data_IF_981573316925
#
_entry.id   IF_981573316925
#
_cell.length_a   1.000
_cell.length_b   1.000
_cell.length_c   1.000
_cell.angle_alpha   90.00
_cell.angle_beta   90.00
_cell.angle_gamma   90.00
#
_symmetry.space_group_name_H-M   'P 1'
#
loop_
_entity.id
_entity.type
_entity.pdbx_description
1 polymer ?
#
# COMPACT_ATOMS: atom_id res chain seq x y z
N UNK A 1 -11.46 1.48 15.04
CA UNK A 1 -10.84 2.55 14.10
C UNK A 1 -9.39 2.67 14.21
N UNK A 2 -8.53 2.67 15.27
CA UNK A 2 -6.97 2.61 15.45
C UNK A 2 -6.57 1.99 15.38
N UNK A 3 -6.82 1.07 15.93
CA UNK A 3 -5.86 -0.40 15.86
C UNK A 3 -5.91 -0.79 14.36
N UNK A 4 -7.11 -0.55 13.70
CA UNK A 4 -7.55 -1.11 12.02
C UNK A 4 -6.51 -0.62 11.36
N UNK A 5 -6.21 0.70 11.67
CA UNK A 5 -5.89 1.59 10.70
C UNK A 5 -4.03 1.14 11.14
N UNK A 6 -3.53 1.12 12.35
CA UNK A 6 -2.26 0.52 12.39
C UNK A 6 -1.71 -0.90 12.43
N UNK A 7 -2.57 -1.92 12.07
CA UNK A 7 -1.95 -3.19 11.75
C UNK A 7 -1.05 -3.62 11.07
N UNK A 8 -1.26 -2.87 9.85
CA UNK A 8 -0.31 -3.33 9.22
C UNK A 8 0.96 -3.12 9.22
N UNK A 9 0.92 -1.76 9.93
CA UNK A 9 2.52 -1.08 10.36
C UNK A 9 3.57 -2.62 11.44
N UNK A 10 2.70 -2.67 12.44
CA UNK A 10 3.09 -4.01 13.06
C UNK A 10 3.81 -4.79 12.24
N UNK A 11 2.42 -5.51 11.34
CA UNK A 11 2.89 -6.98 10.37
C UNK A 11 4.19 -6.27 9.79
N UNK A 12 4.42 -4.99 9.15
CA UNK A 12 5.58 -4.35 8.21
C UNK A 12 7.15 -4.67 9.58
N UNK A 13 6.64 -3.31 10.13
CA UNK A 13 7.82 -3.65 11.46
C UNK A 13 7.93 -5.03 12.33
N UNK A 14 7.41 -6.30 12.03
CA UNK A 14 7.86 -7.49 12.52
C UNK A 14 8.80 -8.25 11.54
N UNK A 15 8.36 -8.35 10.12
CA UNK A 15 8.51 -8.39 8.86
C UNK A 15 10.14 -7.35 9.01
N UNK A 16 10.24 -6.21 9.15
CA UNK A 16 11.30 -5.68 8.95
C UNK A 16 12.47 -6.36 9.95
N UNK A 17 12.10 -6.64 11.08
CA UNK A 17 12.83 -7.15 12.10
C UNK A 17 13.40 -8.55 11.95
N UNK A 18 12.54 -9.42 10.78
CA UNK A 18 12.88 -11.25 10.69
C UNK A 18 13.60 -10.14 9.07
N UNK A 19 13.69 -9.16 7.86
CA UNK A 19 14.01 -9.57 7.32
C UNK A 19 15.57 -8.70 6.97
N UNK A 20 15.46 -7.78 7.41
CA UNK A 20 16.53 -6.70 7.13
C UNK A 20 17.82 -7.53 7.68
N UNK A 21 17.86 -8.15 9.13
CA UNK A 21 19.00 -8.88 9.08
C UNK A 21 19.64 -9.74 8.50
N UNK A 22 18.71 -10.36 7.96
CA UNK A 22 18.86 -11.84 6.82
C UNK A 22 19.35 -11.28 5.65
N UNK A 23 18.72 -9.75 5.10
CA UNK A 23 19.05 -8.92 4.05
C UNK A 23 20.84 -8.46 4.25
N UNK A 24 20.59 -7.60 4.99
CA UNK A 24 21.99 -7.41 4.77
C UNK A 24 23.62 -8.33 5.12
N UNK A 25 23.03 -9.95 5.59
CA UNK A 25 23.96 -10.55 5.74
C UNK A 25 23.83 -12.02 4.59
N UNK A 26 22.67 -11.86 3.86
CA UNK A 26 22.88 -12.53 3.39
C UNK A 26 22.27 -12.16 1.48
N UNK A 27 21.69 -11.27 1.49
CA UNK A 27 21.30 -10.66 0.30
C UNK A 27 20.10 -11.65 -0.31
N UNK A 28 19.45 -12.00 0.11
CA UNK A 28 18.06 -13.40 -0.62
C UNK A 28 17.43 -12.41 -1.37
N UNK A 29 16.61 -11.36 -0.82
CA UNK A 29 15.61 -10.81 -1.28
C UNK A 29 15.95 -10.10 -2.80
N UNK A 30 17.10 -9.81 -2.91
CA UNK A 30 18.15 -9.27 -3.80
C UNK A 30 18.09 -10.57 -4.56
N UNK A 31 19.03 -11.54 -4.17
CA UNK A 31 19.32 -12.20 -5.63
C UNK A 31 17.98 -13.16 -5.67
N UNK A 32 17.22 -13.16 -5.20
CA UNK A 32 15.84 -13.61 -5.93
C UNK A 32 15.24 -12.98 -6.82
N UNK A 33 15.12 -12.21 -6.47
CA UNK A 33 14.48 -10.64 -7.11
C UNK A 33 15.36 -10.49 -8.62
N UNK A 34 16.35 -10.45 -8.54
CA UNK A 34 17.36 -10.31 -9.35
C UNK A 34 17.14 -11.47 -10.30
N UNK A 35 17.21 -12.35 -10.07
CA UNK A 35 16.77 -14.19 -10.56
C UNK A 35 15.67 -13.74 -11.19
N UNK A 36 14.39 -13.26 -10.20
CA UNK A 36 13.21 -13.48 -11.35
C UNK A 36 12.86 -12.26 -12.45
N UNK A 37 13.55 -11.06 -12.07
CA UNK A 37 13.86 -10.20 -12.83
C UNK A 37 14.53 -10.23 -14.01
N UNK A 38 15.75 -11.23 -14.06
CA UNK A 38 15.98 -11.26 -15.28
C UNK A 38 15.36 -12.39 -16.47
N UNK A 39 14.09 -13.46 -15.53
CA UNK A 39 13.26 -14.18 -16.25
C UNK A 39 12.53 -13.02 -16.99
N UNK A 40 11.91 -12.33 -16.30
CA UNK A 40 10.79 -11.26 -17.10
C UNK A 40 11.62 -10.65 -18.16
N UNK A 41 12.70 -10.03 -18.29
CA UNK A 41 13.60 -9.24 -19.20
C UNK A 41 13.81 -10.07 -20.24
N UNK A 42 14.24 -11.39 -19.63
CA UNK A 42 14.39 -12.34 -20.91
C UNK A 42 14.10 -13.58 -22.21
N UNK A 43 14.13 -13.31 -22.70
CA UNK A 43 13.37 -14.11 -24.02
C UNK A 43 12.28 -13.48 -24.95
N UNK A 44 11.38 -12.64 -23.90
CA UNK A 44 10.30 -11.69 -24.84
C UNK A 44 9.93 -10.14 -24.09
N UNK A 45 10.49 -9.03 -24.56
CA UNK A 45 10.10 -8.18 -24.38
C UNK A 45 8.92 -8.25 -24.24
N UNK A 46 8.04 -7.97 -23.32
CA UNK A 46 6.14 -8.18 -23.27
C UNK A 46 6.44 -6.47 -23.09
N UNK A 47 6.20 -5.48 -24.58
CA UNK A 47 5.57 -4.98 -25.16
C UNK A 47 3.78 -5.09 -23.95
N UNK A 48 3.41 -4.31 -23.32
CA UNK A 48 2.87 -3.89 -22.71
C UNK A 48 2.32 -2.74 -23.05
N UNK A 49 2.81 -2.31 -24.53
CA UNK A 49 2.36 -0.93 -24.88
C UNK A 49 0.67 -0.92 -25.40
N UNK A 50 0.06 -1.95 -25.35
CA UNK A 50 -1.20 -1.94 -26.14
C UNK A 50 -2.50 -1.60 -25.48
N UNK A 51 -2.43 -1.43 -24.07
CA UNK A 51 -3.57 -1.06 -23.55
C UNK A 51 -3.42 0.41 -22.39
N UNK A 52 -2.92 1.52 -22.55
CA UNK A 52 -2.67 2.75 -21.75
C UNK A 52 -4.42 3.36 -21.09
N UNK A 53 -4.80 2.56 -20.25
CA UNK A 53 -6.23 2.74 -20.08
C UNK A 53 -6.52 3.94 -19.58
N UNK A 54 -5.08 4.25 -18.59
CA UNK A 54 -5.02 5.33 -17.78
C UNK A 54 -5.20 6.58 -18.58
N UNK A 55 -4.48 6.44 -19.60
CA UNK A 55 -3.99 7.35 -20.67
C UNK A 55 -5.94 8.00 -21.62
N UNK A 56 -6.05 7.14 -21.59
CA UNK A 56 -7.40 6.94 -22.63
C UNK A 56 -8.64 7.61 -21.85
N UNK A 57 -8.56 7.17 -20.27
CA UNK A 57 -9.47 7.75 -19.67
C UNK A 57 -9.31 9.23 -19.17
N UNK A 58 -7.83 9.45 -19.15
CA UNK A 58 -7.47 10.89 -18.71
C UNK A 58 -7.28 11.65 -19.76
N UNK A 59 -6.72 11.34 -21.07
CA UNK A 59 -6.47 12.27 -21.95
C UNK A 59 -7.55 13.13 -22.27
N UNK A 60 -8.96 13.22 -22.09
CA UNK A 60 -9.63 14.50 -22.53
C UNK A 60 -9.93 15.55 -21.07
N UNK A 61 -9.81 14.88 -20.18
CA UNK A 61 -9.36 15.79 -18.87
C UNK A 61 -7.90 16.45 -19.19
N UNK A 62 -6.79 15.87 -19.15
CA UNK A 62 -5.39 16.36 -18.88
C UNK A 62 -4.95 17.38 -20.09
N UNK A 63 -5.60 17.49 -21.55
CA UNK A 63 -5.86 18.36 -23.15
C UNK A 63 -6.14 19.05 -22.43
N UNK A 64 -7.85 19.28 -21.79
CA UNK A 64 -8.47 20.63 -21.65
C UNK A 64 -7.41 21.24 -20.65
N UNK A 65 -6.92 20.77 -19.71
CA UNK A 65 -6.32 21.55 -18.34
C UNK A 65 -4.75 22.09 -19.19
N UNK A 66 -4.32 21.36 -20.11
CA UNK A 66 -2.77 21.64 -20.58
C UNK A 66 -3.34 22.91 -21.70
N UNK A 67 -4.56 22.62 -22.12
CA UNK A 67 -4.88 24.26 -22.99
C UNK A 67 -5.40 25.34 -22.52
N UNK A 68 -6.05 25.22 -21.08
CA UNK A 68 -5.97 26.72 -20.40
C UNK A 68 -4.69 27.09 -19.47
N UNK A 69 -3.91 25.49 -19.38
CA UNK A 69 -2.66 26.19 -18.78
C UNK A 69 -1.84 27.25 -19.60
N UNK A 70 -1.58 26.89 -20.34
CA UNK A 70 -0.92 27.35 -21.91
C UNK A 70 -1.38 28.72 -22.17
N UNK A 71 -2.66 28.69 -21.97
CA UNK A 71 -3.60 30.31 -21.82
C UNK A 71 -2.67 31.27 -21.12
N UNK A 72 -1.93 30.66 -19.75
CA UNK A 72 -1.21 31.84 -18.80
C UNK A 72 0.40 31.80 -19.17
N UNK A 73 0.84 32.97 -18.91
CA UNK A 73 2.03 33.50 -18.96
C UNK A 73 3.18 32.93 -18.47
N UNK A 74 4.37 32.06 -18.41
CA UNK A 74 5.34 31.60 -18.01
C UNK A 74 6.03 32.95 -16.51
N UNK A 75 6.08 32.36 -14.96
CA UNK A 75 6.07 31.11 -14.68
C UNK A 75 4.64 30.35 -14.05
N UNK A 76 3.35 31.38 -14.24
CA UNK A 76 1.53 31.05 -13.64
C UNK A 76 1.61 30.02 -14.37
N UNK A 77 1.50 29.57 -15.75
CA UNK A 77 1.10 28.23 -16.08
C UNK A 77 1.28 27.06 -15.15
N UNK A 78 3.16 27.11 -14.65
CA UNK A 78 3.17 26.10 -13.94
C UNK A 78 2.58 25.83 -12.28
N UNK A 79 2.98 27.45 -12.05
CA UNK A 79 1.79 27.21 -10.42
C UNK A 79 0.60 27.07 -10.63
N UNK A 80 0.33 27.16 -11.57
CA UNK A 80 -1.52 26.89 -11.71
C UNK A 80 -1.68 25.39 -12.02
N UNK A 81 -1.03 24.68 -12.75
CA UNK A 81 -0.66 23.45 -12.49
C UNK A 81 -0.90 22.64 -11.50
N UNK A 82 0.32 22.78 -10.82
CA UNK A 82 0.67 22.29 -9.77
C UNK A 82 -0.45 22.92 -8.12
N UNK A 83 -0.90 24.16 -8.16
CA UNK A 83 -2.44 24.43 -7.28
C UNK A 83 -3.50 23.41 -7.56
N UNK A 84 -3.89 23.73 -9.35
CA UNK A 84 -5.31 22.65 -9.50
C UNK A 84 -4.82 21.05 -8.95
N UNK A 85 -3.69 20.47 -9.96
CA UNK A 85 -3.53 19.52 -9.28
C UNK A 85 -3.70 19.17 -8.07
N UNK A 86 -2.88 19.72 -6.78
CA UNK A 86 -3.28 19.53 -5.56
C UNK A 86 -4.63 19.69 -5.64
N UNK A 87 -5.64 20.66 -5.67
CA UNK A 87 -6.56 20.89 -5.61
C UNK A 87 -7.67 19.30 -6.58
N UNK A 88 -7.40 19.10 -6.80
CA UNK A 88 -7.61 17.56 -7.53
C UNK A 88 -7.62 16.34 -6.41
N UNK A 89 -6.44 16.18 -6.19
CA UNK A 89 -6.08 15.21 -5.36
C UNK A 89 -7.09 15.49 -3.83
N UNK A 90 -7.11 16.60 -3.53
CA UNK A 90 -8.34 16.57 -1.75
C UNK A 90 -9.55 16.74 -2.30
N UNK A 91 -9.54 17.09 -3.41
CA UNK A 91 -11.04 16.93 -3.99
C UNK A 91 -11.43 15.66 -3.54
N UNK A 92 -10.72 14.36 -4.59
CA UNK A 92 -10.77 13.11 -5.02
C UNK A 92 -10.89 12.45 -3.52
N UNK A 93 -10.02 12.68 -2.73
CA UNK A 93 -9.97 12.18 -1.12
C UNK A 93 -11.11 12.55 -0.63
N UNK A 94 -11.29 13.68 -0.77
CA UNK A 94 -12.72 13.66 0.00
C UNK A 94 -13.69 12.89 -0.34
N UNK A 95 -14.47 12.85 -1.68
CA UNK A 95 -15.26 12.10 -2.25
C UNK A 95 -15.09 10.67 -2.13
N UNK A 96 -13.94 10.25 -2.09
CA UNK A 96 -13.76 9.15 -1.93
C UNK A 96 -13.83 8.70 -0.33
N UNK A 97 -13.91 9.55 0.32
CA UNK A 97 -14.11 9.02 1.99
C UNK A 97 -15.88 9.40 2.15
N UNK A 98 -16.28 10.20 1.21
CA UNK A 98 -18.12 10.27 1.10
C UNK A 98 -18.87 9.17 1.00
N UNK A 99 -18.10 8.72 -0.19
CA UNK A 99 -18.60 7.45 -1.08
C UNK A 99 -18.33 6.42 -0.66
N UNK A 100 -17.07 5.86 0.51
CA UNK A 100 -16.87 4.90 1.37
C UNK A 100 -17.97 4.66 2.24
N UNK A 101 -18.08 5.75 3.61
CA UNK A 101 -19.05 6.01 4.14
C UNK A 101 -20.68 5.96 3.61
N UNK A 102 -21.14 5.81 2.37
CA UNK A 102 -22.81 5.64 1.62
C UNK A 102 -21.80 4.37 1.71
N UNK A 103 -21.51 3.58 0.51
CA UNK A 103 -20.97 2.28 0.69
C UNK A 103 -21.02 1.46 1.79
N UNK A 104 -20.71 1.70 3.14
CA UNK A 104 -20.93 1.22 4.00
C UNK A 104 -22.75 0.91 5.03
N UNK A 105 -23.49 1.02 3.97
CA UNK A 105 -24.93 1.07 3.87
C UNK A 105 -25.37 -0.26 3.29
N UNK A 106 -26.05 -1.50 4.06
CA UNK A 106 -26.91 -2.13 3.07
C UNK A 106 -25.79 -3.36 2.37
N UNK A 107 -26.44 -3.84 1.03
CA UNK A 107 -25.63 -5.04 0.80
C UNK A 107 -24.06 -5.06 0.81
N UNK A 108 -23.65 -3.75 0.32
CA UNK A 108 -22.20 -3.93 -0.01
C UNK A 108 -21.82 -4.94 1.71
N UNK A 109 -22.02 -4.51 2.95
CA UNK A 109 -21.26 -4.48 3.99
C UNK A 109 -21.30 -6.54 4.23
N UNK A 110 -22.64 -6.98 3.94
CA UNK A 110 -22.83 -8.51 3.70
C UNK A 110 -21.68 -8.75 2.87
N UNK A 111 -21.97 -8.24 1.95
CA UNK A 111 -21.10 -8.98 0.58
C UNK A 111 -19.64 -9.31 1.40
N UNK A 112 -18.91 -8.25 1.87
CA UNK A 112 -17.50 -7.99 2.59
C UNK A 112 -17.50 -8.49 3.63
N UNK A 113 -18.28 -9.24 3.90
CA UNK A 113 -18.71 -9.88 5.81
C UNK A 113 -18.43 -11.24 5.11
N UNK A 114 -19.51 -11.54 4.11
CA UNK A 114 -18.83 -13.28 3.31
C UNK A 114 -17.81 -13.35 2.67
N UNK A 115 -17.29 -12.26 2.12
CA UNK A 115 -15.82 -12.32 1.18
C UNK A 115 -14.63 -12.44 2.14
N UNK A 116 -14.84 -11.58 3.60
CA UNK A 116 -13.56 -11.52 4.74
C UNK A 116 -13.60 -12.57 5.97
N UNK A 117 -15.23 -13.01 6.12
CA UNK A 117 -15.10 -13.86 6.94
C UNK A 117 -14.91 -15.41 6.65
N UNK A 118 -14.62 -16.02 5.83
CA UNK A 118 -14.33 -17.43 5.65
C UNK A 118 -12.76 -17.91 6.07
N UNK A 119 -12.33 -16.67 6.78
CA UNK A 119 -10.89 -17.36 7.24
C UNK A 119 -9.64 -16.36 6.69
N UNK A 120 -8.41 -16.62 7.18
CA UNK A 120 -7.53 -15.67 6.49
C UNK A 120 -6.82 -15.58 5.20
N UNK A 121 -7.17 -16.58 3.76
CA UNK A 121 -6.94 -16.49 2.71
C UNK A 121 -7.80 -16.18 2.19
N UNK A 122 -9.26 -15.90 2.50
CA UNK A 122 -10.51 -15.01 2.33
C UNK A 122 -10.21 -14.25 2.15
N UNK A 123 -9.83 -13.58 3.01
CA UNK A 123 -9.25 -11.91 3.74
C UNK A 123 -7.95 -11.20 2.88
N UNK A 124 -7.04 -12.54 2.59
CA UNK A 124 -5.87 -11.72 1.95
C UNK A 124 -6.37 -11.84 0.27
N UNK A 125 -7.38 -13.35 -0.32
CA UNK A 125 -7.12 -12.70 -1.28
C UNK A 125 -8.40 -11.95 -1.98
N UNK A 126 -9.05 -11.65 -0.53
CA UNK A 126 -9.95 -10.24 -1.09
C UNK A 126 -9.42 -8.81 -1.10
N UNK A 127 -8.74 -9.10 0.21
CA UNK A 127 -8.20 -7.59 0.00
C UNK A 127 -7.04 -7.09 -1.14
N UNK A 128 -6.03 -8.28 -1.35
CA UNK A 128 -5.63 -8.30 -2.84
C UNK A 128 -6.37 -7.70 -4.14
N UNK A 129 -7.89 -8.53 -4.56
CA UNK A 129 -8.40 -8.35 -5.75
C UNK A 129 -8.73 -6.72 -5.18
N UNK A 130 -9.35 -6.52 -4.47
CA UNK A 130 -10.05 -5.13 -3.99
C UNK A 130 -9.16 -3.75 -4.35
N UNK A 131 -7.55 -3.88 -4.17
CA UNK A 131 -6.72 -3.44 -4.41
C UNK A 131 -6.36 -3.40 -5.04
N UNK A 132 -6.04 -4.66 -6.48
CA UNK A 132 -5.84 -4.55 -7.62
C UNK A 132 -6.79 -3.78 -8.51
N UNK A 133 -8.30 -3.81 -8.32
CA UNK A 133 -8.65 -3.18 -9.23
C UNK A 133 -8.86 -1.90 -8.83
N UNK A 134 -9.07 -1.21 -7.46
CA UNK A 134 -9.11 0.35 -6.98
C UNK A 134 -7.58 0.48 -7.11
N UNK A 135 -6.65 0.08 -7.34
CA UNK A 135 -5.27 0.77 -7.63
C UNK A 135 -5.23 1.25 -6.47
N UNK A 136 -5.05 1.22 -5.21
CA UNK A 136 -4.82 2.01 -4.17
C UNK A 136 -5.28 1.75 -2.81
N UNK A 137 -4.41 1.13 -2.17
CA UNK A 137 -4.51 0.15 -0.87
C UNK A 137 -4.81 1.09 0.50
N UNK A 138 -4.50 2.50 0.25
CA UNK A 138 -4.86 3.52 1.40
C UNK A 138 -6.44 3.64 1.00
N UNK A 139 -6.76 3.35 0.22
CA UNK A 139 -8.66 3.54 -0.38
C UNK A 139 -9.19 2.25 0.48
N UNK A 140 -8.03 0.97 0.21
CA UNK A 140 -8.55 -0.47 0.32
C UNK A 140 -8.82 -0.76 1.88
N UNK A 141 -7.92 -0.29 2.35
CA UNK A 141 -7.51 -0.34 3.90
C UNK A 141 -8.44 0.76 4.71
N UNK A 142 -8.86 1.79 4.37
CA UNK A 142 -9.63 2.72 4.51
C UNK A 142 -11.28 2.47 4.47
N UNK A 143 -11.56 1.86 3.92
CA UNK A 143 -12.68 1.31 4.29
C UNK A 143 -13.05 0.38 5.40
N UNK A 144 -11.72 -0.35 5.66
CA UNK A 144 -12.23 -1.34 6.86
C UNK A 144 -11.90 -0.25 8.01
N UNK A 145 -11.51 0.45 8.11
CA UNK A 145 -11.15 1.24 9.73
C UNK A 145 -12.60 1.59 9.78
N UNK A 146 -13.71 2.34 9.37
CA UNK A 146 -14.78 2.67 10.21
C UNK A 146 -15.78 1.34 10.48
N UNK A 147 -15.40 0.26 9.45
CA UNK A 147 -16.45 -1.16 10.15
C UNK A 147 -15.71 -1.64 11.13
N UNK A 148 -14.57 -1.22 11.47
CA UNK A 148 -13.61 -1.40 12.98
C UNK A 148 -14.22 -0.56 13.74
N UNK A 149 -14.55 1.18 13.35
CA UNK A 149 -15.20 1.44 14.35
C UNK A 149 -16.70 1.30 14.72
N UNK A 150 -17.43 0.80 14.21
CA UNK A 150 -18.86 0.24 14.59
C UNK A 150 -18.91 -0.95 14.98
N UNK A 151 -18.14 -1.81 15.61
CA UNK A 151 -17.91 -3.07 16.00
C UNK A 151 -18.36 -4.36 15.08
N UNK A 152 -18.23 -3.90 13.67
CA UNK A 152 -19.08 -4.39 12.57
C UNK A 152 -18.05 -5.85 12.06
N UNK A 153 -16.68 -5.52 11.46
CA UNK A 153 -15.90 -6.45 11.47
C UNK A 153 -14.89 -6.17 12.48
N UNK A 154 -14.29 -7.37 13.36
CA UNK A 154 -13.33 -7.74 14.17
C UNK A 154 -11.58 -7.26 13.59
N UNK A 155 -10.68 -6.92 14.34
CA UNK A 155 -9.84 -6.90 14.13
C UNK A 155 -8.76 -8.05 13.62
N UNK A 156 -9.55 -9.31 13.41
CA UNK A 156 -8.40 -10.49 13.11
C UNK A 156 -9.16 -10.85 12.12
N UNK A 157 -10.62 -10.68 11.39
CA UNK A 157 -11.02 -10.12 10.00
C UNK A 157 -10.00 -9.48 9.79
N UNK A 158 -10.13 -8.06 9.99
CA UNK A 158 -9.30 -6.80 8.81
C UNK A 158 -8.07 -7.00 8.66
N UNK A 159 -7.39 -7.78 9.57
CA UNK A 159 -5.85 -7.78 9.25
C UNK A 159 -5.53 -9.01 8.34
N UNK A 160 -5.90 -10.15 7.80
CA UNK A 160 -5.48 -10.92 7.00
C UNK A 160 -6.23 -10.04 5.47
N UNK A 161 -7.42 -9.14 5.78
CA UNK A 161 -7.66 -8.71 4.84
C UNK A 161 -6.73 -7.72 4.34
N UNK A 162 -6.27 -6.49 5.15
CA UNK A 162 -5.04 -5.37 5.53
C UNK A 162 -3.68 -5.95 4.88
N UNK A 163 -3.40 -7.09 4.31
CA UNK A 163 -2.23 -8.07 4.35
C UNK A 163 -2.53 -8.08 2.62
N UNK A 164 -3.21 -8.88 2.33
CA UNK A 164 -3.98 -8.67 1.12
C UNK A 164 -4.13 -7.53 0.45
N UNK A 165 -4.20 -6.35 0.99
CA UNK A 165 -4.27 -4.46 0.08
C UNK A 165 -2.41 -4.54 0.26
N UNK A 166 -1.62 -5.02 1.06
CA UNK A 166 -0.37 -4.92 0.49
C UNK A 166 0.43 -5.44 -0.30
N UNK A 167 -0.28 -7.21 -0.79
CA UNK A 167 0.08 -7.95 -1.68
C UNK A 167 -0.32 -7.14 -3.15
N UNK A 168 -1.29 -6.60 -3.08
CA UNK A 168 -2.56 -6.17 -4.18
C UNK A 168 -1.46 -4.65 -4.78
N UNK A 169 -0.79 -3.79 -3.72
CA UNK A 169 0.22 -2.99 -3.78
C UNK A 169 0.90 -3.47 -4.70
N UNK A 170 1.70 -3.82 -4.57
CA UNK A 170 3.19 -4.71 -5.09
C UNK A 170 3.04 -4.91 -6.57
N UNK A 171 1.56 -6.19 -6.53
CA UNK A 171 1.03 -5.84 -8.16
C UNK A 171 0.90 -4.93 -8.27
N UNK A 172 0.70 -3.72 -8.46
CA UNK A 172 0.84 -2.47 -9.15
C UNK A 172 2.03 -1.93 -9.31
N UNK A 173 2.56 -1.85 -8.47
CA UNK A 173 3.88 -1.60 -8.48
C UNK A 173 4.90 -2.03 -9.78
N UNK A 174 4.49 -3.91 -9.67
CA UNK A 174 5.11 -4.20 -10.86
C UNK A 174 4.69 -4.11 -12.54
N UNK A 175 3.18 -4.10 -12.54
CA UNK A 175 2.72 -3.14 -13.73
C UNK A 175 3.11 -1.81 -13.73
N UNK A 176 3.40 -1.24 -12.88
CA UNK A 176 3.97 0.33 -13.20
C UNK A 176 5.23 0.06 -13.45
N UNK A 177 6.07 -0.80 -12.89
CA UNK A 177 7.89 -1.23 -13.20
C UNK A 177 7.92 -1.63 -14.85
N UNK A 178 6.97 -2.26 -15.36
CA UNK A 178 6.90 -2.81 -16.67
C UNK A 178 6.75 -2.13 -17.95
N UNK A 179 5.93 -0.79 -17.37
CA UNK A 179 5.67 0.23 -17.96
C UNK A 179 7.19 1.60 -18.06
N UNK A 180 7.90 1.16 -17.79
CA UNK A 180 9.16 1.92 -17.85
C UNK A 180 10.10 1.59 -19.34
N UNK A 181 10.30 2.47 -20.02
CA UNK A 181 10.90 2.13 -21.38
C UNK A 181 12.90 1.96 -20.93
N UNK A 182 12.60 3.05 -20.42
CA UNK A 182 14.23 2.81 -20.35
C UNK A 182 14.92 2.23 -18.97
N UNK A 183 15.64 1.69 -19.33
CA UNK A 183 16.27 0.72 -18.10
C UNK A 183 15.25 0.62 -17.20
N UNK A 184 14.70 -0.87 -17.32
CA UNK A 184 13.25 -1.19 -16.58
C UNK A 184 13.92 -2.12 -15.74
N UNK A 185 15.32 -2.57 -15.64
CA UNK A 185 15.53 -3.57 -14.56
C UNK A 185 15.97 -3.07 -12.87
N UNK A 186 16.07 -2.06 -12.96
CA UNK A 186 16.08 -2.16 -11.23
C UNK A 186 14.87 -1.19 -10.75
N UNK A 187 13.75 -0.51 -11.82
CA UNK A 187 12.36 -0.19 -11.70
C UNK A 187 11.71 -1.86 -11.25
N UNK A 188 12.02 -2.83 -11.84
CA UNK A 188 11.22 -4.20 -11.58
C UNK A 188 11.51 -5.14 -10.53
N UNK A 189 13.17 -4.66 -10.47
CA UNK A 189 13.74 -5.69 -9.29
C UNK A 189 13.26 -5.03 -8.09
N UNK A 190 13.14 -3.51 -7.28
CA UNK A 190 12.17 -2.81 -6.84
C UNK A 190 11.32 -3.39 -6.34
N UNK A 191 10.57 -3.85 -7.14
CA UNK A 191 9.03 -4.11 -7.30
C UNK A 191 9.20 -5.48 -6.95
N UNK A 192 9.61 -6.07 -7.42
CA UNK A 192 10.04 -7.84 -7.40
C UNK A 192 10.25 -7.88 -5.94
N UNK A 193 11.43 -6.99 -5.55
CA UNK A 193 11.31 -6.92 -3.74
C UNK A 193 10.18 -6.98 -3.28
N UNK A 194 9.56 -5.81 -3.31
CA UNK A 194 8.39 -5.54 -2.53
C UNK A 194 7.97 -6.64 -2.81
N UNK A 195 6.94 -7.11 -3.70
CA UNK A 195 6.30 -8.32 -4.07
C UNK A 195 6.91 -9.43 -2.82
N UNK A 196 7.93 -10.10 -2.99
CA UNK A 196 8.27 -11.38 -2.13
C UNK A 196 8.63 -11.04 -0.86
N UNK A 197 8.98 -9.52 -0.45
CA UNK A 197 8.84 -9.23 0.91
C UNK A 197 7.61 -9.14 1.29
N UNK A 198 6.18 -8.80 0.66
CA UNK A 198 4.79 -8.88 1.51
C UNK A 198 4.44 -10.29 1.41
N UNK A 199 4.96 -11.40 -0.08
CA UNK A 199 4.23 -12.23 0.01
C UNK A 199 4.81 -13.29 1.28
N UNK A 200 6.62 -13.40 1.01
CA UNK A 200 7.10 -13.98 2.19
C UNK A 200 7.00 -13.14 3.47
N UNK A 201 6.57 -12.68 3.83
CA UNK A 201 6.24 -11.98 5.24
C UNK A 201 5.08 -12.58 5.80
N UNK A 202 3.87 -12.68 4.63
CA UNK A 202 2.26 -13.22 5.20
C UNK A 202 2.94 -15.07 5.47
N UNK A 203 3.76 -15.55 4.55
CA UNK A 203 3.91 -17.16 4.78
C UNK A 203 4.52 -17.11 6.07
N UNK A 204 5.57 -16.28 6.28
CA UNK A 204 5.92 -16.82 7.55
C UNK A 204 5.01 -16.45 9.34
N UNK A 205 4.78 -14.66 9.09
CA UNK A 205 3.38 -14.71 9.93
C UNK A 205 2.37 -15.66 10.00
N UNK A 206 1.93 -15.82 8.98
CA UNK A 206 0.82 -17.37 9.09
C UNK A 206 1.52 -18.45 9.07
N UNK A 207 2.47 -19.18 9.06
CA UNK A 207 2.95 -19.97 9.25
C UNK A 207 3.31 -20.63 11.12
N UNK A 208 3.40 -19.54 11.22
CA UNK A 208 4.05 -19.21 13.04
C UNK A 208 2.81 -18.64 14.00
N UNK A 209 2.26 -19.42 14.77
CA UNK A 209 0.59 -19.12 14.93
C UNK A 209 1.40 -17.99 16.25
N UNK A 210 2.24 -17.45 16.82
CA UNK A 210 3.03 -16.63 17.84
C UNK A 210 2.70 -14.96 17.06
N UNK A 211 3.65 -15.23 16.21
CA UNK A 211 3.89 -14.17 15.14
C UNK A 211 2.48 -13.87 14.20
N UNK A 212 1.25 -14.49 14.16
CA UNK A 212 0.34 -14.09 14.00
C UNK A 212 -0.72 -13.42 14.76
N UNK A 213 -0.15 -13.44 15.88
CA UNK A 213 -1.22 -12.46 16.82
C UNK A 213 -0.30 -11.21 17.52
N UNK A 214 0.93 -11.05 17.34
CA UNK A 214 1.62 -10.13 17.51
C UNK A 214 1.34 -8.66 16.73
N UNK A 215 1.15 -8.69 15.38
CA UNK A 215 0.36 -7.42 14.92
C UNK A 215 -0.58 -6.90 15.60
N UNK A 216 -1.73 -7.94 15.64
CA UNK A 216 -3.06 -7.52 16.20
C UNK A 216 -2.95 -7.17 17.92
N UNK A 217 -1.76 -7.87 18.43
CA UNK A 217 -1.29 -7.03 20.10
C UNK A 217 -1.24 -5.89 20.04
N UNK A 218 0.01 -5.70 19.27
CA UNK A 218 0.89 -4.26 19.11
C UNK A 218 0.05 -3.15 18.43
N UNK A 219 -0.87 -3.84 17.92
CA UNK A 219 -1.96 -2.34 17.49
C UNK A 219 -2.89 -1.79 18.29
N UNK A 220 -3.34 -3.10 19.27
CA UNK A 220 -4.25 -2.63 20.20
C UNK A 220 -3.89 -2.39 21.34
N UNK A 221 -2.82 -3.06 21.62
CA UNK A 221 -1.86 -1.83 23.00
C UNK A 221 -1.45 -0.60 22.62
N UNK A 222 -1.01 -0.14 20.77
CA UNK A 222 -0.88 1.33 20.97
C UNK A 222 -2.47 1.73 20.44
N UNK A 223 -3.63 1.20 20.58
CA UNK A 223 -4.36 1.99 20.42
C UNK A 223 -5.40 2.67 21.69
N UNK A 224 -4.97 1.23 22.75
CA UNK A 224 -5.35 1.57 24.00
C UNK A 224 -4.80 2.68 24.82
N UNK A 225 -3.12 2.80 24.26
CA UNK A 225 -2.54 4.01 24.85
C UNK A 225 -2.68 5.07 24.26
N UNK A 226 -2.93 4.90 23.25
CA UNK A 226 -3.13 6.63 22.53
C UNK A 226 -4.52 7.09 22.94
N UNK A 227 -5.43 6.21 23.32
CA UNK A 227 -6.38 6.27 23.30
C UNK A 227 -6.28 7.31 25.45
N UNK A 228 -5.70 6.98 25.55
CA UNK A 228 -5.49 7.39 26.92
C UNK A 228 -4.58 8.70 26.86
N UNK A 229 -3.68 8.56 25.90
CA UNK A 229 -2.54 9.74 25.64
C UNK A 229 -2.35 10.08 24.69
N UNK A 230 -3.00 10.82 23.61
CA UNK A 230 -3.30 11.11 22.23
C UNK A 230 -1.34 11.72 21.75
N UNK A 231 -0.86 12.07 22.46
CA UNK A 231 0.18 12.57 22.32
C UNK A 231 1.50 11.47 22.00
N UNK A 232 1.09 10.13 22.27
CA UNK A 232 1.76 8.92 21.77
C UNK A 232 1.93 8.89 20.86
N UNK A 233 0.59 8.77 19.96
CA UNK A 233 -0.19 8.17 18.35
C UNK A 233 1.19 9.05 17.73
N UNK A 234 1.05 10.48 18.03
CA UNK A 234 2.21 11.44 17.38
C UNK A 234 3.80 11.25 17.49
N UNK A 235 3.94 10.50 18.78
CA UNK A 235 5.59 10.37 19.07
C UNK A 235 5.75 9.26 18.48
N UNK A 236 4.58 7.74 18.36
CA UNK A 236 4.54 6.62 17.30
C UNK A 236 5.22 6.78 15.78
N UNK A 237 4.48 8.06 15.27
CA UNK A 237 4.25 7.78 14.20
C UNK A 237 5.61 8.76 13.61
N UNK A 238 5.97 9.77 14.23
CA UNK A 238 7.44 10.86 14.38
C UNK A 238 8.59 9.89 14.54
N UNK A 239 8.42 9.11 15.61
CA UNK A 239 9.57 7.73 15.87
C UNK A 239 9.62 6.66 14.59
N UNK A 240 8.51 5.75 13.86
CA UNK A 240 8.35 4.95 13.44
C UNK A 240 8.84 5.33 11.80
N UNK A 241 8.31 6.32 11.48
CA UNK A 241 7.99 6.71 10.11
C UNK A 241 9.36 7.87 10.16
N UNK A 242 9.56 8.29 10.61
CA UNK A 242 11.12 9.73 10.23
C UNK A 242 12.09 8.86 10.99
N UNK A 243 11.70 9.36 12.49
CA UNK A 243 12.98 8.94 12.85
C UNK A 243 13.74 8.01 13.03
N UNK A 244 13.76 6.70 12.58
CA UNK A 244 14.02 5.41 12.52
C UNK A 244 14.44 4.99 11.44
N UNK A 245 13.99 5.60 10.35
CA UNK A 245 14.28 5.15 8.99
C UNK A 245 15.45 6.70 8.66
N UNK A 246 15.49 7.53 9.27
CA UNK A 246 16.50 8.66 8.87
C UNK A 246 18.51 8.24 9.64
N UNK A 247 17.65 7.58 10.93
CA UNK A 247 18.65 7.11 11.38
C UNK A 247 19.30 5.92 11.21
N UNK A 248 18.64 5.15 10.53
CA UNK A 248 19.24 3.67 9.64
C UNK A 248 19.79 3.97 8.57
N UNK A 249 19.69 4.76 7.72
CA UNK A 249 19.66 5.47 6.40
C UNK A 249 20.94 6.63 6.74
N UNK A 250 21.18 7.47 7.92
CA UNK A 250 22.12 7.62 8.03
C UNK A 250 23.72 6.86 8.51
N UNK A 251 23.13 6.16 9.37
CA UNK A 251 24.20 5.02 9.66
C UNK A 251 24.69 4.06 8.40
N UNK A 252 23.75 3.64 8.07
CA UNK A 252 24.31 2.91 6.33
C UNK A 252 25.20 3.90 5.29
N UNK A 253 25.76 4.88 5.16
CA UNK A 253 26.33 6.09 4.81
C UNK A 253 27.39 6.26 5.00
N UNK A 254 27.52 5.60 6.37
CA UNK A 254 28.75 5.89 7.17
C UNK A 254 29.72 4.21 7.64
N UNK A 255 28.65 3.43 7.17
CA UNK A 255 29.07 1.82 6.81
C UNK A 255 29.92 1.55 5.34
#
# INVERSE_FOLDING_TARGET
AFAAATIHDFFNLIIVVIFLPLEITTHFLEKISLFLTSLVVGENSINLNNVNLIKFATAPVTERINTFSNSLPEPFNGIALIVFGISLIFLSIFFIGKLLKTLMVGRANEMLHTAIGNGPMAGIASGTLVTVIVQSSSTTTSLMVPLAGTGLLSLQEIYPFTLGANIGTCITALLAATGITDNPIPGLEIATVHLLYNILGVVIIYSIPVLRQMPILGAETLAAVATERKYLAFVYIGSVFFVIPVLLLSLSTLL
#
